data_IF_522798080433
#
_entry.id   IF_522798080433
#
_cell.length_a   1.000
_cell.length_b   1.000
_cell.length_c   1.000
_cell.angle_alpha   90.00
_cell.angle_beta   90.00
_cell.angle_gamma   90.00
#
_symmetry.space_group_name_H-M   'P 1'
#
loop_
_entity.id
_entity.type
_entity.pdbx_description
1 polymer ?
#
# COMPACT_ATOMS: atom_id res chain seq x y z
N UNK A 1 4.75 -11.46 -4.41
CA UNK A 1 5.42 -9.98 -4.27
C UNK A 1 6.93 -9.85 -4.06
N UNK A 2 6.91 -8.54 -4.34
CA UNK A 2 8.69 -7.81 -4.76
C UNK A 2 8.65 -6.25 -4.12
N UNK A 3 9.72 -6.41 -3.17
CA UNK A 3 10.22 -5.39 -2.18
C UNK A 3 10.54 -4.34 -3.57
N UNK A 4 9.97 -2.92 -2.71
CA UNK A 4 10.43 -1.47 -3.64
C UNK A 4 9.72 -0.71 -3.06
N UNK A 5 9.73 0.80 -4.10
CA UNK A 5 8.90 1.88 -3.78
C UNK A 5 7.56 2.13 -4.63
N UNK A 6 7.02 2.47 -3.74
CA UNK A 6 5.49 2.60 -3.92
C UNK A 6 5.22 3.44 -5.53
N UNK A 7 4.45 3.05 -6.50
CA UNK A 7 4.37 4.23 -7.42
C UNK A 7 2.81 4.65 -6.98
N UNK A 8 2.75 5.95 -7.71
CA UNK A 8 1.55 6.72 -7.75
C UNK A 8 0.63 6.00 -8.67
N UNK A 9 0.64 5.29 -10.27
CA UNK A 9 0.13 4.51 -10.51
C UNK A 9 -0.53 3.75 -9.40
N UNK A 10 0.16 2.63 -9.17
CA UNK A 10 -0.61 1.77 -8.69
C UNK A 10 -1.44 2.10 -7.34
N UNK A 11 -0.81 2.97 -6.25
CA UNK A 11 -1.93 3.33 -4.78
C UNK A 11 -2.94 4.37 -5.47
N UNK A 12 -2.96 4.88 -6.62
CA UNK A 12 -4.45 5.17 -7.65
C UNK A 12 -5.00 4.10 -8.08
N UNK A 13 -5.07 2.59 -8.24
CA UNK A 13 -6.08 2.21 -8.39
C UNK A 13 -6.18 1.43 -6.97
N UNK A 14 -5.45 1.30 -6.45
CA UNK A 14 -5.44 0.64 -5.03
C UNK A 14 -6.58 1.22 -3.51
N UNK A 15 -5.99 2.89 -3.87
CA UNK A 15 -7.56 3.50 -3.48
C UNK A 15 -8.74 3.59 -3.47
N UNK A 16 -9.11 2.99 -4.43
CA UNK A 16 -10.51 2.72 -5.06
C UNK A 16 -11.15 1.48 -4.14
N UNK A 17 -10.49 0.47 -3.74
CA UNK A 17 -10.07 -0.64 -2.97
C UNK A 17 -9.98 -0.36 -0.80
N UNK A 18 -10.16 1.17 -1.26
CA UNK A 18 -9.80 1.23 0.48
C UNK A 18 -9.10 2.49 0.81
N UNK A 19 -8.65 2.42 1.93
CA UNK A 19 -8.03 3.67 2.60
C UNK A 19 -6.58 3.05 2.62
N UNK A 20 -5.76 3.93 1.79
CA UNK A 20 -4.08 3.45 1.90
C UNK A 20 -3.25 4.23 3.50
N UNK A 21 -2.48 3.80 3.79
CA UNK A 21 -1.15 3.68 4.83
C UNK A 21 0.02 4.19 4.13
N UNK A 22 0.45 4.32 2.83
CA UNK A 22 1.44 5.04 2.44
C UNK A 22 0.95 5.89 1.27
N UNK A 23 2.22 6.94 1.35
CA UNK A 23 1.77 7.77 -0.13
C UNK A 23 3.10 6.89 -1.20
N UNK A 24 3.27 7.83 -2.05
CA UNK A 24 4.62 7.38 -3.04
C UNK A 24 5.40 7.27 -2.68
N UNK A 25 6.70 6.72 -3.17
CA UNK A 25 7.63 6.91 -3.18
C UNK A 25 8.20 5.88 -1.94
N UNK A 26 7.40 5.54 -1.18
CA UNK A 26 7.81 4.45 0.18
C UNK A 26 8.15 3.16 0.07
N UNK A 27 9.24 3.08 0.60
CA UNK A 27 9.91 1.49 0.53
C UNK A 27 8.77 1.10 1.14
N UNK A 28 8.53 -0.71 0.47
CA UNK A 28 8.02 -1.59 1.14
C UNK A 28 8.32 -2.89 1.10
N UNK A 29 7.94 -3.71 1.77
CA UNK A 29 8.29 -5.28 2.05
C UNK A 29 7.42 -5.97 1.63
N UNK A 30 7.53 -7.38 1.50
CA UNK A 30 6.99 -8.43 1.26
C UNK A 30 6.62 -8.24 2.60
N UNK A 31 4.69 -8.42 2.41
CA UNK A 31 3.98 -8.92 3.97
C UNK A 31 3.63 -7.33 4.71
N UNK A 32 4.14 -6.56 4.12
CA UNK A 32 3.67 -5.22 4.71
C UNK A 32 2.38 -4.51 4.40
N UNK A 33 1.28 -4.14 5.35
CA UNK A 33 0.12 -3.77 4.89
C UNK A 33 0.59 -2.65 4.84
N UNK A 34 -0.40 -2.20 3.28
CA UNK A 34 -0.42 -1.32 2.70
C UNK A 34 -1.67 0.29 2.86
N UNK A 35 -2.69 -0.87 3.27
CA UNK A 35 -3.91 0.44 3.37
C UNK A 35 -4.98 -1.25 4.02
N UNK A 36 -6.17 -0.04 4.34
CA UNK A 36 -7.38 -0.96 4.64
C UNK A 36 -8.23 -1.03 3.80
N UNK A 37 -8.67 -2.55 3.65
CA UNK A 37 -9.69 -3.04 2.15
C UNK A 37 -11.03 -2.37 3.29
N UNK A 38 -11.75 -2.08 1.66
CA UNK A 38 -13.29 -1.83 1.64
C UNK A 38 -14.31 -3.06 2.52
N UNK A 39 -13.90 -4.15 2.56
CA UNK A 39 -14.28 -5.50 2.19
C UNK A 39 -13.29 -6.28 3.81
N UNK A 40 -13.97 -7.34 4.51
CA UNK A 40 -13.55 -7.96 5.54
C UNK A 40 -12.50 -9.40 5.09
N UNK A 41 -12.30 -9.31 3.74
CA UNK A 41 -11.08 -10.27 3.48
C UNK A 41 -9.93 -9.58 3.00
N UNK A 42 -8.57 -10.34 3.55
CA UNK A 42 -7.20 -9.63 2.88
C UNK A 42 -7.01 -9.88 1.54
N UNK A 43 -6.26 -8.80 0.79
CA UNK A 43 -6.42 -8.69 -0.26
C UNK A 43 -4.90 -8.38 -0.72
N UNK A 44 -4.00 -9.79 -1.16
CA UNK A 44 -2.81 -9.30 -1.52
C UNK A 44 -2.83 -8.42 -2.91
N UNK A 45 -1.96 -7.48 -2.59
CA UNK A 45 -1.69 -6.26 -3.61
C UNK A 45 -0.41 -6.19 -3.88
N UNK A 46 -0.04 -5.77 -5.32
CA UNK A 46 1.29 -5.21 -5.80
C UNK A 46 1.31 -3.50 -5.96
N UNK A 47 1.76 -2.84 -5.03
CA UNK A 47 2.17 -1.21 -4.88
C UNK A 47 2.86 -0.57 -5.42
N UNK A 48 3.60 -1.92 -6.23
CA UNK A 48 5.14 -1.36 -6.77
C UNK A 48 5.04 -1.60 -8.37
N UNK A 49 4.08 -1.84 -8.84
CA UNK A 49 3.18 -1.87 -10.38
C UNK A 49 3.57 -0.68 -10.92
N UNK A 50 4.10 -0.77 -12.41
CA UNK A 50 4.42 0.54 -13.26
C UNK A 50 3.12 1.02 -13.92
N UNK A 51 2.95 1.56 -14.67
CA UNK A 51 1.87 2.42 -15.90
C UNK A 51 3.00 1.17 -16.82
N UNK A 52 1.86 0.57 -17.71
CA UNK A 52 2.79 0.18 -18.91
C UNK A 52 1.84 1.05 -19.81
N UNK A 53 3.16 1.31 -20.57
CA UNK A 53 3.16 2.31 -21.61
C UNK A 53 2.70 1.26 -23.06
N UNK A 54 2.07 1.42 -23.11
CA UNK A 54 1.17 0.81 -24.83
C UNK A 54 1.40 2.08 -25.71
N UNK A 55 2.56 1.88 -26.63
CA UNK A 55 2.83 2.99 -27.44
C UNK A 55 1.42 3.08 -28.20
N UNK A 56 0.13 3.25 -27.93
CA UNK A 56 -1.21 2.87 -28.90
C UNK A 56 -1.60 4.48 -28.24
N UNK A 57 -1.15 5.87 -29.85
CA UNK A 57 -1.58 6.58 -29.83
C UNK A 57 -2.18 7.50 -28.93
N UNK A 58 -1.80 7.41 -27.22
CA UNK A 58 -2.10 8.70 -26.31
C UNK A 58 -1.68 9.80 -26.90
N UNK A 59 -1.61 10.25 -27.71
CA UNK A 59 -1.45 11.76 -28.11
C UNK A 59 -2.22 12.95 -27.46
N UNK A 60 -2.18 12.93 -26.53
CA UNK A 60 -2.21 14.14 -25.16
C UNK A 60 -3.44 14.08 -23.95
N UNK A 61 -3.68 12.71 -22.98
CA UNK A 61 -4.11 12.64 -21.64
C UNK A 61 -3.13 11.74 -21.03
N UNK A 62 -2.23 12.81 -20.08
CA UNK A 62 -1.12 12.49 -19.48
C UNK A 62 -2.56 12.76 -17.98
N UNK A 63 -3.29 11.48 -17.53
CA UNK A 63 -4.11 11.78 -16.66
C UNK A 63 -3.29 12.20 -15.42
N UNK A 64 -4.29 13.24 -14.91
CA UNK A 64 -3.24 13.89 -13.57
C UNK A 64 -3.88 13.11 -11.95
N UNK A 65 -2.64 12.12 -11.70
CA UNK A 65 -2.90 11.03 -10.69
C UNK A 65 -3.18 11.70 -9.25
N UNK A 66 -4.38 11.88 -8.71
CA UNK A 66 -4.78 12.46 -8.05
C UNK A 66 -4.76 11.23 -6.70
N UNK A 67 -4.29 11.27 -5.36
CA UNK A 67 -3.72 10.64 -4.66
C UNK A 67 -4.59 10.85 -3.35
N UNK A 68 -5.71 10.07 -2.77
CA UNK A 68 -6.09 10.65 -1.35
C UNK A 68 -4.92 10.75 -0.31
N UNK A 69 -4.92 11.46 0.46
CA UNK A 69 -3.86 11.66 1.94
C UNK A 69 -3.68 9.92 2.41
N UNK A 70 -3.13 9.46 2.42
CA UNK A 70 -2.78 8.24 3.72
C UNK A 70 -2.76 8.43 4.72
N UNK A 71 -3.43 7.61 5.46
CA UNK A 71 -3.60 7.38 7.37
C UNK A 71 -2.20 7.23 7.68
N UNK A 72 -1.73 8.07 8.83
CA UNK A 72 -0.86 7.92 9.15
C UNK A 72 -1.29 7.37 10.87
N UNK A 73 -0.90 6.26 11.22
CA UNK A 73 -1.05 5.73 12.60
C UNK A 73 0.12 6.48 13.25
N UNK A 74 -0.78 6.57 14.96
CA UNK A 74 0.04 6.63 16.26
C UNK A 74 0.77 5.10 16.14
N UNK A 75 1.49 4.80 17.43
CA UNK A 75 1.40 3.69 17.67
C UNK A 75 0.48 2.94 18.66
N UNK A 76 -0.61 3.50 19.22
CA UNK A 76 -1.86 3.30 19.91
C UNK A 76 -2.74 2.55 19.00
N UNK A 77 -2.98 3.56 17.75
CA UNK A 77 -4.03 3.36 16.85
C UNK A 77 -3.01 2.19 15.72
N UNK A 78 -2.00 1.65 15.69
CA UNK A 78 -1.34 0.62 15.34
C UNK A 78 -1.56 -0.53 15.86
N UNK A 79 -1.40 -0.44 17.44
CA UNK A 79 -1.68 -1.24 17.75
C UNK A 79 -3.28 -2.03 18.14
N UNK A 80 -4.40 -0.82 18.17
CA UNK A 80 -6.03 -0.67 18.31
C UNK A 80 -6.15 -1.61 16.78
N UNK A 81 -5.26 -1.56 15.98
CA UNK A 81 -6.02 -2.02 14.34
C UNK A 81 -5.01 -2.91 14.17
N UNK A 82 -4.09 -3.48 15.08
CA UNK A 82 -3.55 -5.29 14.14
C UNK A 82 -4.68 -6.39 14.88
N UNK A 83 -4.36 -7.41 13.67
CA UNK A 83 -5.47 -8.69 14.76
C UNK A 83 -3.80 -9.59 14.97
N UNK A 84 -4.75 -10.45 15.58
CA UNK A 84 -3.42 -11.83 16.14
C UNK A 84 -2.53 -12.52 15.31
N UNK A 85 -2.81 -12.27 13.52
CA UNK A 85 -1.91 -12.74 12.55
C UNK A 85 -0.83 -11.58 11.95
N UNK A 86 -1.32 -10.24 13.12
CA UNK A 86 -0.12 -9.56 12.35
C UNK A 86 0.71 -8.83 13.62
N UNK A 87 1.40 -8.01 12.92
CA UNK A 87 2.54 -7.47 14.05
C UNK A 87 2.64 -5.96 13.51
N UNK A 88 2.67 -5.28 14.74
CA UNK A 88 3.86 -3.58 14.35
C UNK A 88 4.91 -3.65 14.49
N UNK A 89 5.91 -2.79 13.58
CA UNK A 89 6.85 -3.04 13.99
C UNK A 89 7.42 -1.66 13.82
N UNK A 90 8.13 -1.40 14.75
CA UNK A 90 8.25 -0.21 15.61
C UNK A 90 9.76 0.19 15.71
N UNK A 91 10.54 1.27 15.04
CA UNK A 91 12.05 1.66 14.82
C UNK A 91 11.50 2.78 15.19
N UNK A 92 12.68 3.89 15.82
CA UNK A 92 12.51 5.18 16.21
C UNK A 92 11.88 6.31 15.38
N UNK A 93 11.93 5.82 13.77
CA UNK A 93 11.44 6.54 13.11
C UNK A 93 10.33 6.10 12.06
N UNK A 94 10.01 5.00 12.39
CA UNK A 94 8.67 4.13 11.62
C UNK A 94 8.22 3.19 12.27
N UNK A 95 6.71 3.43 12.41
CA UNK A 95 5.44 2.45 13.10
C UNK A 95 5.45 1.76 11.52
N UNK A 96 5.14 0.55 11.25
CA UNK A 96 4.88 0.08 9.98
C UNK A 96 3.82 -1.66 10.17
N UNK A 97 3.00 -1.64 9.79
CA UNK A 97 2.12 -2.89 10.24
C UNK A 97 2.87 -4.18 9.05
N UNK A 98 2.24 -5.03 9.76
CA UNK A 98 2.74 -6.37 8.88
C UNK A 98 2.06 -7.69 9.32
N UNK A 99 1.77 -8.56 8.08
CA UNK A 99 1.16 -10.38 8.93
C UNK A 99 2.50 -10.74 9.78
N UNK A 100 2.47 -11.80 10.03
CA UNK A 100 2.84 -12.67 10.98
C UNK A 100 3.59 -14.05 9.90
N UNK A 101 2.72 -14.28 9.21
CA UNK A 101 2.40 -15.63 8.43
C UNK A 101 3.63 -15.59 7.17
N UNK A 102 3.83 -16.77 7.00
CA UNK A 102 4.01 -17.27 4.92
C UNK A 102 2.86 -16.17 4.29
N UNK A 103 3.46 -15.10 3.48
CA UNK A 103 2.37 -14.41 2.93
C UNK A 103 2.25 -15.39 1.23
N UNK A 104 1.35 -15.91 1.18
CA UNK A 104 1.12 -16.51 -0.36
C UNK A 104 1.75 -15.54 -1.41
N UNK A 105 2.49 -15.80 -2.11
CA UNK A 105 3.18 -14.63 -3.28
C UNK A 105 2.44 -14.80 -4.27
#
# INVERSE_FOLDING_TARGET
>A
MIAGKTLSYALFNLQNRGKLFLGHGKDVYIGQIVGLHSRDNDLPVNPTKAKQLTNIRAAGNDENLILTPHIKHTLEQALEFIEDDELVEVTPESIRLRKKGKVRT
#
